data_IF_670677845876
#
_entry.id   IF_670677845876
#
_cell.length_a   1.000
_cell.length_b   1.000
_cell.length_c   1.000
_cell.angle_alpha   90.00
_cell.angle_beta   90.00
_cell.angle_gamma   90.00
#
_symmetry.space_group_name_H-M   'P 1'
#
loop_
_entity.id
_entity.type
_entity.pdbx_description
1 polymer ?
#
# COMPACT_ATOMS: atom_id res chain seq x y z
N UNK A 1 24.18 49.88 -34.07
CA UNK A 1 24.04 48.82 -32.88
C UNK A 1 23.63 47.22 -33.55
N UNK A 2 23.70 46.42 -32.95
CA UNK A 2 24.58 45.08 -33.16
C UNK A 2 23.00 44.11 -33.58
N UNK A 3 23.85 43.52 -35.17
CA UNK A 3 23.03 42.27 -35.86
C UNK A 3 22.50 40.93 -35.21
N UNK A 4 21.30 41.01 -35.20
CA UNK A 4 20.90 39.31 -34.39
C UNK A 4 19.22 38.64 -34.75
N UNK A 5 19.16 39.03 -36.24
CA UNK A 5 18.86 37.04 -36.82
C UNK A 5 18.37 36.42 -36.32
N UNK A 6 17.06 36.06 -37.11
CA UNK A 6 16.50 34.80 -37.03
C UNK A 6 14.96 34.22 -36.81
N UNK A 7 14.00 34.45 -37.70
CA UNK A 7 12.64 33.56 -37.18
C UNK A 7 12.63 32.27 -37.62
N UNK A 8 12.03 31.54 -37.46
CA UNK A 8 11.25 30.28 -37.57
C UNK A 8 12.21 29.20 -37.07
N UNK A 9 11.38 28.24 -36.32
CA UNK A 9 10.09 28.12 -36.39
C UNK A 9 9.64 26.49 -35.65
N UNK A 10 8.46 26.17 -35.03
CA UNK A 10 7.65 25.08 -35.63
C UNK A 10 6.02 25.27 -35.02
N UNK A 11 5.24 24.95 -35.64
CA UNK A 11 3.98 25.05 -35.27
C UNK A 11 3.88 23.97 -34.29
N UNK A 12 2.32 23.85 -33.87
CA UNK A 12 0.92 22.77 -33.80
C UNK A 12 1.26 22.25 -32.40
N UNK A 13 1.01 22.11 -31.40
CA UNK A 13 -0.31 21.98 -31.00
C UNK A 13 -1.36 22.18 -30.08
N UNK A 14 -2.09 23.01 -30.79
CA UNK A 14 -3.76 23.78 -30.03
C UNK A 14 -4.22 22.39 -29.37
N UNK A 15 -4.82 22.02 -28.27
CA UNK A 15 -6.06 21.34 -27.80
C UNK A 15 -5.97 21.82 -26.21
N UNK A 16 -7.25 21.86 -26.35
CA UNK A 16 -8.24 22.01 -24.53
C UNK A 16 -7.30 22.84 -23.43
N UNK A 17 -7.99 24.08 -23.88
CA UNK A 17 -8.34 24.83 -22.37
C UNK A 17 -9.92 23.77 -22.09
N UNK A 18 -9.48 22.47 -20.99
CA UNK A 18 -10.78 22.31 -19.96
C UNK A 18 -10.48 22.94 -18.78
N UNK A 19 -11.48 23.27 -18.02
CA UNK A 19 -11.53 24.09 -16.85
C UNK A 19 -11.36 22.82 -15.83
N UNK A 20 -10.05 22.58 -15.02
CA UNK A 20 -9.65 22.46 -13.97
C UNK A 20 -10.30 23.10 -12.92
N UNK A 21 -11.07 22.70 -12.40
CA UNK A 21 -11.66 23.28 -10.79
C UNK A 21 -10.05 23.07 -10.15
N UNK A 22 -9.30 24.09 -9.46
CA UNK A 22 -8.53 23.73 -8.67
C UNK A 22 -9.29 23.51 -7.13
N UNK A 23 -9.37 22.20 -6.87
CA UNK A 23 -9.63 21.66 -5.88
C UNK A 23 -8.88 21.93 -4.75
N UNK A 24 -9.17 23.25 -4.21
CA UNK A 24 -8.41 23.35 -2.82
C UNK A 24 -9.01 22.22 -1.85
N UNK A 25 -9.12 21.04 -2.52
CA UNK A 25 -9.01 20.54 -1.19
C UNK A 25 -8.18 19.67 -0.35
N UNK A 26 -7.87 20.95 0.24
CA UNK A 26 -7.04 20.94 1.47
C UNK A 26 -6.06 19.99 1.80
N UNK A 27 -4.58 20.66 2.04
CA UNK A 27 -3.56 19.98 2.38
C UNK A 27 -3.87 19.37 3.79
N UNK A 28 -5.09 20.02 4.54
CA UNK A 28 -5.21 19.58 6.02
C UNK A 28 -6.41 18.47 5.74
N UNK A 29 -7.22 18.17 4.71
CA UNK A 29 -8.10 16.69 4.85
C UNK A 29 -6.85 15.41 4.32
N UNK A 30 -5.70 15.87 3.92
CA UNK A 30 -4.95 14.55 3.27
C UNK A 30 -4.47 14.13 4.22
N UNK A 31 -4.35 15.07 5.28
CA UNK A 31 -2.87 14.40 6.59
C UNK A 31 -3.64 13.96 7.42
N UNK A 32 -5.06 14.79 7.38
CA UNK A 32 -6.45 13.81 8.55
C UNK A 32 -6.27 12.28 8.05
N UNK A 33 -6.48 12.01 6.92
CA UNK A 33 -6.40 10.63 6.01
C UNK A 33 -5.38 9.44 6.50
N UNK A 34 -3.94 10.28 6.64
CA UNK A 34 -3.20 9.34 6.94
C UNK A 34 -2.92 9.08 8.19
N UNK A 35 -3.41 9.94 9.01
CA UNK A 35 -3.11 10.14 10.86
C UNK A 35 -4.92 8.74 11.27
N UNK A 36 -5.71 8.93 10.28
CA UNK A 36 -7.00 7.80 10.36
C UNK A 36 -6.06 6.47 10.40
N UNK A 37 -5.42 6.27 9.33
CA UNK A 37 -4.68 5.40 8.55
C UNK A 37 -3.52 4.45 9.85
N UNK A 38 -2.74 5.48 10.22
CA UNK A 38 -1.84 5.19 11.80
C UNK A 38 -2.65 4.71 12.44
N UNK A 39 -3.97 5.73 13.25
CA UNK A 39 -4.64 5.11 14.27
C UNK A 39 -5.14 3.86 14.09
N UNK A 40 -5.68 3.46 12.66
CA UNK A 40 -6.20 2.01 12.39
C UNK A 40 -5.30 1.27 12.59
N UNK A 41 -4.20 0.74 12.24
CA UNK A 41 -3.05 -0.14 12.10
C UNK A 41 -2.65 -0.06 13.48
N UNK A 42 -2.39 1.19 14.62
CA UNK A 42 -2.43 1.03 15.74
C UNK A 42 -3.76 0.36 16.47
N UNK A 43 -4.96 0.04 16.21
CA UNK A 43 -5.80 -0.44 16.40
C UNK A 43 -5.59 -1.88 16.02
N UNK A 44 -5.24 -2.10 15.34
CA UNK A 44 -5.41 -3.60 14.50
C UNK A 44 -4.09 -4.19 14.00
N UNK A 45 -3.56 -4.33 15.29
CA UNK A 45 -1.39 -3.73 15.09
C UNK A 45 -1.49 -6.12 15.20
N UNK A 46 -2.01 -6.14 15.65
CA UNK A 46 -2.54 -7.76 15.56
C UNK A 46 -2.57 -8.54 14.40
N UNK A 47 -2.89 -7.95 13.08
CA UNK A 47 -3.65 -8.49 11.73
C UNK A 47 -1.44 -8.52 11.21
N UNK A 48 -0.49 -7.60 11.57
CA UNK A 48 0.85 -7.90 11.81
C UNK A 48 1.51 -8.54 12.18
N UNK A 49 1.52 -9.37 13.52
CA UNK A 49 1.43 -10.18 14.36
C UNK A 49 2.60 -10.50 13.16
N UNK A 50 2.50 -11.44 12.74
CA UNK A 50 3.25 -12.61 11.65
C UNK A 50 4.54 -12.13 11.11
N UNK A 51 4.82 -10.56 10.79
CA UNK A 51 5.74 -10.40 10.15
C UNK A 51 6.81 -10.42 11.32
N UNK A 52 8.37 -10.53 10.64
CA UNK A 52 9.43 -10.65 11.03
C UNK A 52 10.26 -9.25 11.72
N UNK A 53 11.04 -9.25 12.88
CA UNK A 53 11.34 -7.86 12.83
C UNK A 53 12.28 -7.26 11.32
N UNK A 54 12.12 -6.27 11.29
CA UNK A 54 12.64 -5.08 10.31
C UNK A 54 11.97 -5.24 8.98
N UNK A 55 10.95 -5.98 9.32
CA UNK A 55 9.99 -6.11 7.84
C UNK A 55 8.80 -4.75 7.90
N UNK A 56 8.69 -4.57 6.62
CA UNK A 56 8.23 -3.45 6.14
C UNK A 56 6.47 -3.30 5.05
N UNK A 57 5.86 -2.93 5.58
CA UNK A 57 4.38 -3.48 4.68
C UNK A 57 3.89 -2.03 4.41
N UNK A 58 3.50 -1.87 2.91
CA UNK A 58 2.98 -0.33 2.31
C UNK A 58 1.36 -0.73 2.65
N UNK A 59 0.78 0.56 2.61
CA UNK A 59 -0.30 0.83 2.74
C UNK A 59 -0.89 2.05 1.78
N UNK A 60 -1.18 2.20 0.31
CA UNK A 60 -1.33 2.99 -0.34
C UNK A 60 -3.31 3.23 -0.74
N UNK A 61 -3.48 4.46 -0.94
CA UNK A 61 -4.90 4.40 -1.28
C UNK A 61 -4.93 4.68 -2.84
N UNK A 62 -5.45 3.80 -4.01
CA UNK A 62 -5.16 4.10 -5.18
C UNK A 62 -5.93 5.69 -5.73
N UNK A 63 -4.86 6.10 -6.31
CA UNK A 63 -5.24 7.79 -6.82
C UNK A 63 -4.32 8.50 -6.00
N UNK A 64 -3.65 7.77 -5.04
CA UNK A 64 -2.40 8.75 -4.37
C UNK A 64 -1.63 8.74 -4.64
N UNK A 65 -1.01 9.47 -5.42
CA UNK A 65 0.81 8.96 -5.88
C UNK A 65 1.51 9.15 -4.91
N UNK A 66 2.44 8.07 -4.92
CA UNK A 66 3.51 7.97 -3.70
C UNK A 66 3.41 8.11 -2.14
N UNK A 67 2.17 8.91 -1.77
CA UNK A 67 1.58 9.07 -0.60
C UNK A 67 1.16 7.37 -0.01
N UNK A 68 1.80 7.18 1.42
CA UNK A 68 1.14 5.98 1.99
C UNK A 68 1.59 6.09 3.60
N UNK A 69 1.27 4.76 4.45
CA UNK A 69 1.31 4.81 5.48
C UNK A 69 2.36 3.02 5.43
N UNK A 70 3.61 3.23 6.32
CA UNK A 70 4.31 2.36 6.43
C UNK A 70 3.68 1.61 7.67
N UNK A 71 3.66 0.43 7.88
CA UNK A 71 3.81 -0.94 9.09
C UNK A 71 4.98 -1.14 9.10
N UNK A 72 5.57 -1.00 9.99
CA UNK A 72 6.79 -1.41 10.44
C UNK A 72 6.96 -2.38 11.33
N UNK A 73 7.55 -3.67 11.63
CA UNK A 73 7.87 -4.35 12.48
C UNK A 73 9.48 -4.22 12.93
N UNK A 74 9.41 -3.67 14.75
CA UNK A 74 10.77 -3.30 15.28
C UNK A 74 10.31 -3.80 16.11
N UNK A 75 11.59 -3.90 17.00
CA UNK A 75 12.50 -4.86 18.09
C UNK A 75 10.93 -4.41 19.22
N UNK A 76 10.08 -3.70 19.44
CA UNK A 76 9.37 -3.35 20.08
C UNK A 76 8.07 -3.35 19.81
N UNK A 77 8.06 -3.95 18.85
CA UNK A 77 6.04 -4.43 17.99
C UNK A 77 6.23 -3.78 16.65
N UNK A 78 5.08 -3.66 16.72
CA UNK A 78 4.15 -2.98 15.49
C UNK A 78 4.11 -1.37 15.96
N UNK A 79 4.36 -0.32 14.66
CA UNK A 79 4.19 0.45 14.36
C UNK A 79 4.14 1.22 13.17
N UNK A 80 3.43 2.39 13.10
CA UNK A 80 3.02 2.85 11.82
C UNK A 80 3.28 4.28 11.88
N UNK A 81 3.69 4.70 10.71
CA UNK A 81 3.64 6.22 9.89
C UNK A 81 3.11 6.69 8.51
N UNK A 82 2.99 8.16 8.32
CA UNK A 82 3.02 8.74 6.67
C UNK A 82 4.40 8.50 6.25
N UNK A 83 4.65 8.11 4.59
CA UNK A 83 5.21 8.81 4.47
C UNK A 83 4.74 9.45 3.00
N UNK A 84 5.66 10.29 2.43
CA UNK A 84 5.09 10.99 1.09
C UNK A 84 5.99 10.40 -0.58
N UNK A 85 6.50 9.03 0.18
CA UNK A 85 7.75 8.57 -1.33
C UNK A 85 7.28 6.75 -0.56
N UNK A 86 6.22 6.18 -0.50
CA UNK A 86 6.00 4.96 -0.22
C UNK A 86 7.65 4.46 -0.60
N UNK A 87 8.07 4.14 -1.94
CA UNK A 87 8.83 3.05 -2.50
C UNK A 87 10.32 3.63 -1.98
N UNK A 88 10.53 4.75 -1.24
CA UNK A 88 11.77 4.61 -0.64
C UNK A 88 12.08 3.75 0.58
N UNK A 89 10.99 3.57 1.16
CA UNK A 89 10.88 2.74 2.68
C UNK A 89 10.78 1.47 2.24
N UNK A 90 11.30 0.63 1.17
CA UNK A 90 11.42 -0.28 0.72
C UNK A 90 10.46 -1.97 1.30
N UNK A 91 9.49 -1.36 0.78
CA UNK A 91 8.28 -2.41 1.58
C UNK A 91 8.28 -3.70 0.81
N UNK A 92 8.24 -4.72 1.79
CA UNK A 92 8.47 -6.12 0.86
C UNK A 92 6.62 -6.69 0.33
N UNK A 93 5.72 -6.05 0.83
CA UNK A 93 4.74 -5.77 0.60
C UNK A 93 3.80 -4.73 0.44
N UNK A 94 3.19 -4.31 -0.52
CA UNK A 94 2.58 -2.53 -0.59
C UNK A 94 0.53 -3.37 -1.27
N UNK A 95 -0.17 -3.15 -0.09
CA UNK A 95 -1.15 -2.76 -0.43
C UNK A 95 -1.98 -1.54 -0.69
N UNK A 96 -2.90 -1.76 -2.38
CA UNK A 96 -3.04 -0.33 -2.80
C UNK A 96 -4.79 -0.99 -2.80
N UNK A 97 -5.63 0.32 -2.45
CA UNK A 97 -6.86 0.31 -1.58
C UNK A 97 -7.83 1.32 -2.59
N UNK A 98 -8.69 0.46 -3.07
CA UNK A 98 -9.57 1.67 -3.70
C UNK A 98 -10.34 2.64 -2.59
N UNK A 99 -10.28 3.61 -2.96
CA UNK A 99 -10.80 5.14 -2.33
C UNK A 99 -11.94 4.83 -1.14
N UNK A 100 -13.13 4.08 -1.95
CA UNK A 100 -14.40 3.67 -0.96
C UNK A 100 -13.81 2.61 0.03
N UNK A 101 -13.15 1.30 -0.30
CA UNK A 101 -12.68 0.77 0.46
C UNK A 101 -11.79 0.83 1.78
N UNK A 102 -10.67 2.05 1.06
CA UNK A 102 -9.89 2.61 2.59
C UNK A 102 -10.81 3.78 3.18
N UNK A 103 -12.13 3.83 2.73
CA UNK A 103 -12.63 5.33 4.12
C UNK A 103 -13.84 4.13 4.91
N UNK A 104 -14.15 2.89 4.29
CA UNK A 104 -14.70 1.94 4.76
C UNK A 104 -13.95 1.12 6.17
N UNK A 105 -12.99 0.78 5.75
CA UNK A 105 -11.48 0.01 6.48
C UNK A 105 -12.10 1.29 7.51
N UNK A 106 -11.32 2.70 7.69
CA UNK A 106 -10.14 3.67 8.42
C UNK A 106 -11.51 4.33 9.42
N UNK A 107 -13.16 4.46 8.64
CA UNK A 107 -14.56 4.61 9.15
C UNK A 107 -14.52 3.18 10.86
N UNK A 108 -13.99 2.16 10.56
CA UNK A 108 -14.41 0.90 11.26
C UNK A 108 -13.30 0.74 12.47
N UNK A 109 -13.63 1.61 13.57
CA UNK A 109 -12.54 1.48 14.43
C UNK A 109 -12.99 1.00 15.64
N UNK A 110 -14.35 -0.24 15.29
CA UNK A 110 -14.76 -0.89 16.37
C UNK A 110 -14.96 -2.52 15.71
N UNK A 111 -14.62 -2.93 16.29
CA UNK A 111 -14.49 -4.92 15.43
C UNK A 111 -14.02 -5.49 15.97
N UNK A 112 -14.19 -7.24 15.88
CA UNK A 112 -12.80 -8.10 16.14
C UNK A 112 -12.02 -7.80 14.84
N UNK A 113 -10.70 -8.37 15.59
CA UNK A 113 -9.47 -8.31 14.23
C UNK A 113 -10.07 -9.33 13.20
N UNK A 114 -10.63 -10.79 13.12
CA UNK A 114 -10.95 -11.24 12.24
C UNK A 114 -12.02 -11.21 11.55
N UNK A 115 -12.76 -10.12 11.43
CA UNK A 115 -13.60 -9.51 11.47
C UNK A 115 -13.48 -8.79 9.66
N UNK A 116 -11.96 -8.04 10.06
CA UNK A 116 -11.25 -6.99 9.50
C UNK A 116 -10.51 -8.13 8.31
N UNK A 117 -9.60 -9.02 8.73
CA UNK A 117 -9.17 -10.09 7.61
C UNK A 117 -10.09 -10.55 6.89
N UNK A 118 -11.33 -10.93 7.18
CA UNK A 118 -12.89 -11.29 6.26
C UNK A 118 -13.04 -10.19 5.34
N UNK A 119 -12.94 -8.74 5.33
CA UNK A 119 -13.74 -7.56 4.67
C UNK A 119 -12.24 -7.82 3.95
N UNK A 120 -11.08 -7.52 4.78
CA UNK A 120 -9.58 -7.33 3.76
C UNK A 120 -9.40 -8.65 2.63
N UNK A 121 -10.13 -9.82 2.64
CA UNK A 121 -10.04 -11.17 1.64
C UNK A 121 -10.88 -10.75 0.96
N UNK A 122 -12.41 -10.66 1.21
CA UNK A 122 -13.60 -10.02 0.53
C UNK A 122 -13.22 -8.78 -0.90
N UNK A 123 -12.59 -7.95 0.22
CA UNK A 123 -12.30 -7.21 -1.40
C UNK A 123 -10.68 -7.40 -2.09
N UNK A 124 -10.13 -8.27 -1.49
CA UNK A 124 -8.65 -8.62 -2.52
C UNK A 124 -9.94 -9.50 -3.40
N UNK A 125 -10.38 -10.21 -2.79
CA UNK A 125 -11.09 -11.33 -4.19
C UNK A 125 -12.20 -10.43 -4.89
N UNK A 126 -12.95 -9.41 -4.89
CA UNK A 126 -12.96 -8.36 -5.74
C UNK A 126 -12.32 -7.27 -6.75
N UNK A 127 -11.05 -7.63 -5.80
CA UNK A 127 -9.97 -6.59 -6.88
C UNK A 127 -10.32 -4.76 -6.22
N UNK A 128 -10.51 -4.94 -4.90
CA UNK A 128 -10.39 -3.40 -4.51
C UNK A 128 -9.78 -3.19 -3.61
N UNK A 129 -8.50 -4.30 -2.85
CA UNK A 129 -7.51 -4.29 -2.61
C UNK A 129 -6.64 -5.32 -4.05
N UNK A 130 -5.91 -4.26 -4.13
CA UNK A 130 -4.57 -4.95 -5.17
C UNK A 130 -3.03 -5.20 -4.50
N UNK A 131 -3.03 -6.10 -4.37
CA UNK A 131 -1.25 -6.73 -3.74
C UNK A 131 -0.04 -6.32 -4.92
N UNK A 132 0.67 -5.79 -4.53
CA UNK A 132 2.34 -5.80 -5.00
C UNK A 132 3.31 -6.84 -4.01
N UNK A 133 4.12 -7.49 -4.00
CA UNK A 133 5.26 -8.03 -3.28
C UNK A 133 6.48 -8.08 -4.13
N UNK A 134 7.38 -7.96 -3.44
CA UNK A 134 8.63 -8.21 -3.68
C UNK A 134 8.98 -9.32 -4.63
N UNK A 135 9.52 -9.27 -5.69
CA UNK A 135 9.78 -10.46 -6.51
C UNK A 135 10.78 -11.42 -5.41
N UNK A 136 11.71 -11.08 -4.87
CA UNK A 136 12.88 -12.57 -4.04
C UNK A 136 12.05 -12.90 -3.20
N UNK A 137 11.32 -14.42 -3.34
CA UNK A 137 11.02 -15.30 -2.48
C UNK A 137 11.71 -15.48 -0.89
N UNK A 138 12.87 -14.82 -0.79
CA UNK A 138 14.05 -15.53 0.49
C UNK A 138 13.50 -14.26 1.32
N UNK A 139 13.30 -13.15 0.76
CA UNK A 139 12.97 -11.60 1.39
C UNK A 139 11.53 -11.68 1.72
N UNK A 140 10.76 -12.64 1.04
CA UNK A 140 9.38 -12.52 1.22
C UNK A 140 8.56 -13.68 2.19
N UNK A 141 9.98 -14.73 2.29
CA UNK A 141 9.70 -15.98 3.26
C UNK A 141 10.66 -14.81 4.78
N UNK A 142 11.54 -14.40 4.67
CA UNK A 142 12.75 -13.71 5.88
C UNK A 142 11.75 -13.15 6.52
N UNK A 143 11.31 -12.07 6.12
CA UNK A 143 9.93 -11.11 6.73
C UNK A 143 8.69 -11.69 6.90
N UNK A 144 8.55 -12.83 7.14
CA UNK A 144 6.82 -13.35 7.37
C UNK A 144 6.07 -12.47 6.60
N UNK A 145 6.23 -11.59 5.13
CA UNK A 145 5.45 -11.75 4.31
C UNK A 145 4.90 -13.00 3.46
N UNK A 146 5.25 -13.63 3.11
CA UNK A 146 4.34 -15.06 3.09
C UNK A 146 3.44 -15.46 4.45
N UNK A 147 3.69 -15.44 5.34
CA UNK A 147 2.15 -15.84 6.16
C UNK A 147 1.39 -15.04 6.63
N UNK A 148 1.78 -13.44 6.15
CA UNK A 148 0.63 -11.86 5.80
C UNK A 148 -0.04 -12.97 4.97
N UNK A 149 0.58 -12.36 3.74
CA UNK A 149 -0.35 -12.67 2.51
C UNK A 149 -0.86 -13.43 2.61
N UNK A 150 -0.34 -15.57 2.70
CA UNK A 150 -1.26 -16.65 3.41
C UNK A 150 -2.67 -15.97 4.25
N UNK A 151 -2.56 -14.93 4.99
CA UNK A 151 -3.71 -14.51 6.02
C UNK A 151 -4.89 -13.68 5.08
N UNK A 152 -4.39 -13.11 4.75
CA UNK A 152 -5.58 -12.98 3.21
C UNK A 152 -5.95 -13.24 2.22
N UNK A 153 -5.37 -15.16 2.44
CA UNK A 153 -5.79 -15.68 1.05
C UNK A 153 -4.75 -15.30 0.00
N UNK A 154 -4.19 -14.64 -0.07
CA UNK A 154 -3.29 -13.52 -1.06
C UNK A 154 -1.27 -14.96 -1.92
N UNK A 155 -1.11 -14.43 -2.32
CA UNK A 155 -0.41 -15.04 -3.23
C UNK A 155 0.50 -14.11 -3.32
N UNK A 156 2.66 -14.14 -3.64
CA UNK A 156 2.81 -13.80 -4.72
C UNK A 156 2.46 -14.13 -6.18
N UNK A 157 2.38 -13.81 -7.22
CA UNK A 157 1.73 -14.08 -8.72
C UNK A 157 2.59 -15.55 -9.11
N UNK A 158 4.17 -15.10 -8.81
CA UNK A 158 4.50 -15.97 -9.23
C UNK A 158 5.23 -17.28 -8.17
N UNK A 159 4.83 -17.51 -7.33
CA UNK A 159 4.77 -19.04 -6.10
C UNK A 159 3.19 -19.32 -6.49
N UNK A 160 3.79 -20.68 -6.53
CA UNK A 160 2.22 -21.48 -6.29
C UNK A 160 2.22 -22.12 -4.64
N UNK A 161 0.60 -22.15 -4.38
CA UNK A 161 0.48 -22.47 -2.99
C UNK A 161 1.19 -23.44 -2.06
N UNK A 162 1.43 -24.71 -3.19
CA UNK A 162 2.60 -25.82 -2.14
C UNK A 162 3.49 -25.14 -2.36
N UNK A 163 4.59 -24.63 -2.93
CA UNK A 163 5.61 -23.96 -2.34
C UNK A 163 5.62 -22.76 -1.27
N UNK A 164 4.08 -21.78 -0.95
CA UNK A 164 3.98 -21.42 -0.12
C UNK A 164 3.68 -22.10 1.35
N UNK A 165 3.05 -23.14 1.39
CA UNK A 165 2.74 -23.99 2.48
C UNK A 165 3.78 -25.13 3.11
N UNK A 166 5.10 -25.44 1.82
CA UNK A 166 6.08 -25.69 2.51
C UNK A 166 7.19 -24.99 3.19
N UNK A 167 7.49 -23.52 2.61
CA UNK A 167 8.02 -22.75 2.98
C UNK A 167 7.59 -22.63 4.39
N UNK A 168 5.91 -22.31 4.90
CA UNK A 168 5.50 -22.25 5.73
C UNK A 168 5.69 -23.28 6.68
N UNK A 169 6.02 -24.31 6.38
CA UNK A 169 6.64 -25.78 7.04
C UNK A 169 5.06 -26.16 7.76
N UNK A 170 3.94 -26.18 6.66
CA UNK A 170 2.43 -26.31 7.07
C UNK A 170 2.40 -28.10 6.35
N UNK A 171 3.61 -28.58 5.45
CA UNK A 171 3.56 -29.86 4.64
C UNK A 171 5.14 -30.28 5.49
N UNK A 172 4.85 -31.26 5.12
CA UNK A 172 6.31 -32.07 5.80
C UNK A 172 7.29 -32.28 4.60
N UNK A 173 8.14 -32.01 4.61
CA UNK A 173 9.41 -32.18 3.39
C UNK A 173 9.30 -32.86 2.22
#
# INVERSE_FOLDING_TARGET
MVIGLLAVGLANLVFLRQDLPVAVGSAIGRDAAADRWAAWVAHYESLFAMLHEGSVVGIQVAGERSVGVVVYRGSGGIASRRVLRLAAEDPGVILTIEPATAQALVARTTGDPDEIWQIMKDRLSEGRIRIWSDPDPDRLYSGGYLAFMRAIDARPPDVDWLTIRRKLGELPP
#
